data_IF_277225867040
#
_entry.id   IF_277225867040
#
_cell.length_a   1.000
_cell.length_b   1.000
_cell.length_c   1.000
_cell.angle_alpha   90.00
_cell.angle_beta   90.00
_cell.angle_gamma   90.00
#
_symmetry.space_group_name_H-M   'P 1'
#
loop_
_entity.id
_entity.type
_entity.pdbx_description
1 polymer ?
#
# COMPACT_ATOMS: atom_id res chain seq x y z
N UNK A 1 -11.03 -20.60 2.76
CA UNK A 1 -9.59 -20.36 1.97
C UNK A 1 -8.76 -19.09 2.40
N UNK A 2 -8.08 -18.95 3.37
CA UNK A 2 -7.21 -17.65 4.04
C UNK A 2 -6.64 -17.90 2.36
N UNK A 3 -6.53 -16.94 2.09
CA UNK A 3 -5.68 -16.11 0.81
C UNK A 3 -4.02 -15.92 1.26
N UNK A 4 -2.93 -16.58 1.10
CA UNK A 4 -1.53 -16.13 1.60
C UNK A 4 -1.37 -14.55 1.47
N UNK A 5 -1.34 -13.45 2.64
CA UNK A 5 -0.61 -11.70 2.23
C UNK A 5 -1.91 -10.99 2.68
N UNK A 6 -2.86 -11.47 2.81
CA UNK A 6 -4.11 -10.46 3.39
C UNK A 6 -4.82 -11.45 4.32
N UNK A 7 -4.45 -11.42 5.54
CA UNK A 7 -5.15 -11.88 6.65
C UNK A 7 -6.37 -11.05 7.14
N UNK A 8 -7.59 -11.35 7.16
CA UNK A 8 -8.17 -10.26 7.76
C UNK A 8 -8.19 -9.92 9.19
N UNK A 9 -8.16 -9.38 9.57
CA UNK A 9 -8.69 -8.77 11.11
C UNK A 9 -10.01 -8.98 11.71
N UNK A 10 -9.95 -9.58 12.66
CA UNK A 10 -11.14 -10.28 13.20
C UNK A 10 -11.88 -8.78 13.46
N UNK A 11 -13.23 -8.85 13.15
CA UNK A 11 -14.25 -7.97 13.15
C UNK A 11 -14.60 -7.77 14.66
N UNK A 12 -14.40 -8.31 15.52
CA UNK A 12 -15.21 -8.05 16.61
C UNK A 12 -14.23 -7.80 17.85
N UNK A 13 -12.98 -7.46 17.27
CA UNK A 13 -11.96 -6.39 18.05
C UNK A 13 -12.37 -5.21 17.67
N UNK A 14 -12.92 -4.90 16.60
CA UNK A 14 -13.15 -3.49 16.02
C UNK A 14 -14.57 -3.10 17.17
N UNK A 15 -15.58 -4.43 17.09
CA UNK A 15 -16.47 -3.70 18.48
C UNK A 15 -16.54 -3.42 19.87
N UNK A 16 -15.11 -4.17 19.80
CA UNK A 16 -14.99 -4.28 21.41
C UNK A 16 -13.64 -3.42 22.07
N UNK A 17 -13.98 -2.11 20.28
CA UNK A 17 -12.51 -1.43 20.31
C UNK A 17 -12.32 -0.19 21.88
N UNK A 18 -13.49 0.07 22.06
CA UNK A 18 -13.76 0.68 23.77
C UNK A 18 -13.11 0.66 24.79
N UNK A 19 -13.63 -1.08 24.76
CA UNK A 19 -13.04 -2.18 25.76
C UNK A 19 -11.56 -2.29 25.72
N UNK A 20 -10.97 -2.82 24.48
CA UNK A 20 -10.17 -3.17 24.60
C UNK A 20 -9.06 -2.63 23.22
N UNK A 21 -8.83 -1.49 23.43
CA UNK A 21 -8.33 -0.62 22.21
C UNK A 21 -6.63 -1.39 21.72
N UNK A 22 -6.08 -2.16 22.78
CA UNK A 22 -4.77 -2.47 22.74
C UNK A 22 -4.82 -3.72 22.19
N UNK A 23 -6.09 -4.91 22.26
CA UNK A 23 -6.07 -5.96 21.10
C UNK A 23 -6.25 -5.36 19.31
N UNK A 24 -7.06 -4.49 19.34
CA UNK A 24 -7.29 -3.85 18.68
C UNK A 24 -5.86 -3.39 17.70
N UNK A 25 -4.86 -2.95 18.78
CA UNK A 25 -3.87 -2.03 18.19
C UNK A 25 -2.54 -3.06 17.78
N UNK A 26 -2.52 -4.31 18.43
CA UNK A 26 -1.48 -5.24 18.11
C UNK A 26 -2.40 -5.70 16.90
N UNK A 27 -3.26 -5.80 16.27
CA UNK A 27 -3.50 -5.84 15.55
C UNK A 27 -3.56 -5.94 14.00
N UNK A 28 -3.52 -4.21 14.56
CA UNK A 28 -3.42 -3.42 13.58
C UNK A 28 -2.10 -3.16 13.02
N UNK A 29 -0.94 -2.93 13.99
CA UNK A 29 0.03 -3.34 14.13
C UNK A 29 0.92 -4.37 13.33
N UNK A 30 0.39 -5.59 13.34
CA UNK A 30 0.87 -6.38 13.43
C UNK A 30 1.30 -6.96 11.59
N UNK A 31 1.13 -8.90 11.33
CA UNK A 31 1.58 -9.21 10.80
C UNK A 31 0.61 -8.63 9.36
N UNK A 32 -1.12 -8.88 9.44
CA UNK A 32 -2.26 -8.08 8.67
C UNK A 32 -1.94 -6.79 8.07
N UNK A 33 -1.94 -5.57 9.30
CA UNK A 33 -2.12 -4.34 9.23
C UNK A 33 -0.43 -3.82 8.98
N UNK A 34 -0.19 -2.91 9.49
CA UNK A 34 1.03 -2.26 9.16
C UNK A 34 2.06 -3.01 8.83
N UNK A 35 2.50 -3.85 9.65
CA UNK A 35 3.54 -4.67 9.40
C UNK A 35 3.84 -5.09 7.82
N UNK A 36 2.77 -5.44 7.59
CA UNK A 36 2.68 -5.93 6.22
C UNK A 36 2.74 -4.55 5.21
N UNK A 37 2.50 -3.42 5.30
CA UNK A 37 2.74 -1.95 4.54
C UNK A 37 4.22 -1.98 4.66
N UNK A 38 4.67 -2.56 5.82
CA UNK A 38 6.15 -1.94 5.59
C UNK A 38 7.29 -2.50 4.92
N UNK A 39 6.62 -4.23 4.78
CA UNK A 39 7.81 -4.81 3.71
C UNK A 39 7.14 -4.47 2.52
N UNK A 40 6.59 -3.25 1.62
CA UNK A 40 6.80 -2.81 0.39
C UNK A 40 6.60 -1.51 -0.17
N UNK A 41 5.24 -0.44 1.04
CA UNK A 41 5.33 0.37 0.52
C UNK A 41 6.57 1.90 0.99
N UNK A 42 7.60 1.65 1.86
CA UNK A 42 8.72 2.84 2.22
C UNK A 42 9.55 2.55 1.00
N UNK A 43 9.69 0.73 0.16
CA UNK A 43 10.38 0.60 -0.64
C UNK A 43 9.73 1.25 -2.19
N UNK A 44 8.53 1.20 -2.22
CA UNK A 44 8.00 1.90 -3.48
C UNK A 44 8.93 3.43 -3.55
N UNK A 45 8.93 3.85 -2.47
CA UNK A 45 8.68 5.79 -2.37
C UNK A 45 10.10 5.62 -2.77
N UNK A 46 11.22 4.73 -2.18
CA UNK A 46 12.71 4.85 -2.22
C UNK A 46 13.18 4.62 -3.54
N UNK A 47 12.91 3.30 -3.86
CA UNK A 47 13.11 2.80 -5.32
C UNK A 47 12.77 3.55 -6.56
N UNK A 48 11.91 4.63 -6.53
CA UNK A 48 11.37 5.62 -7.35
C UNK A 48 11.58 6.75 -7.27
N UNK A 49 12.01 7.31 -5.96
CA UNK A 49 12.55 8.83 -5.36
C UNK A 49 11.51 9.63 -5.47
N UNK A 50 10.32 9.07 -4.68
CA UNK A 50 9.12 10.09 -4.97
C UNK A 50 8.53 10.10 -3.50
N UNK A 51 7.77 10.77 -2.97
CA UNK A 51 6.77 11.10 -2.17
C UNK A 51 5.93 10.28 -2.17
N UNK A 52 5.61 8.95 -1.37
CA UNK A 52 4.29 8.69 -1.51
C UNK A 52 3.05 8.89 -0.27
N UNK A 53 2.02 8.96 -0.77
CA UNK A 53 0.99 9.03 0.22
C UNK A 53 -0.25 8.09 -0.09
N UNK A 54 -0.07 7.50 1.21
CA UNK A 54 -0.93 6.27 1.00
C UNK A 54 -2.10 6.94 1.92
N UNK A 55 -3.34 6.58 1.57
CA UNK A 55 -5.13 6.74 2.07
C UNK A 55 -5.39 5.45 2.09
N UNK A 56 -5.72 5.34 3.55
CA UNK A 56 -6.49 3.65 4.01
C UNK A 56 -7.48 3.97 4.53
N UNK A 57 -9.04 3.14 4.29
CA UNK A 57 -9.92 3.61 5.12
C UNK A 57 -9.77 2.38 6.37
N UNK A 58 -10.23 2.92 7.35
CA UNK A 58 -10.13 2.46 9.12
C UNK A 58 -11.61 2.31 9.55
N UNK A 59 -11.52 1.28 9.91
CA UNK A 59 -13.12 0.45 10.71
C UNK A 59 -13.60 -0.65 9.42
N UNK A 60 -14.92 -0.60 9.53
CA UNK A 60 -15.74 -1.67 8.97
C UNK A 60 -15.63 -1.27 7.65
N UNK A 61 -15.81 -1.70 6.84
CA UNK A 61 -16.18 -2.10 5.16
C UNK A 61 -16.99 -3.05 4.95
N UNK A 62 -17.96 -2.94 4.82
CA UNK A 62 -18.90 -4.49 4.75
C UNK A 62 -18.34 -5.49 5.94
N UNK A 63 -17.86 -6.94 5.53
CA UNK A 63 -17.68 -7.29 5.92
C UNK A 63 -16.00 -7.63 6.81
N UNK A 64 -15.19 -6.40 6.40
CA UNK A 64 -13.60 -6.39 6.67
C UNK A 64 -13.51 -5.21 7.09
N UNK A 65 -12.68 -5.53 7.71
CA UNK A 65 -12.02 -4.78 8.97
C UNK A 65 -10.40 -3.81 8.05
N UNK A 66 -10.75 -2.49 8.16
CA UNK A 66 -9.72 -1.59 7.69
C UNK A 66 -8.68 -1.06 8.61
N UNK A 67 -7.35 -1.48 8.86
CA UNK A 67 -6.20 -1.22 9.80
C UNK A 67 -6.32 0.33 9.51
N UNK A 68 -6.54 1.41 9.03
CA UNK A 68 -6.14 2.52 8.46
C UNK A 68 -4.74 2.30 8.28
N UNK A 69 -3.95 3.37 9.13
CA UNK A 69 -2.23 3.48 8.69
C UNK A 69 -1.64 4.03 7.67
N UNK A 70 -2.96 5.48 7.28
CA UNK A 70 -2.30 6.44 6.15
C UNK A 70 -1.15 7.06 6.52
N UNK A 71 -0.75 7.36 5.45
CA UNK A 71 0.99 7.45 5.73
C UNK A 71 1.44 8.76 4.65
N UNK A 72 2.31 9.69 5.53
CA UNK A 72 3.78 9.88 4.07
C UNK A 72 4.95 9.94 4.38
N UNK A 73 5.29 9.34 3.08
CA UNK A 73 6.73 8.87 3.14
C UNK A 73 7.56 9.19 2.24
N UNK A 74 8.60 9.60 2.11
CA UNK A 74 9.82 10.68 1.52
C UNK A 74 10.35 9.94 0.61
N UNK A 75 11.08 10.41 -0.13
CA UNK A 75 11.66 9.22 -1.17
C UNK A 75 12.95 8.88 -1.21
N UNK A 76 13.17 9.30 0.29
CA UNK A 76 14.07 8.19 1.15
C UNK A 76 14.03 6.82 2.21
N UNK A 77 12.23 6.80 1.70
CA UNK A 77 11.77 5.63 2.48
C UNK A 77 11.27 5.97 3.65
N UNK A 78 12.00 7.08 4.57
CA UNK A 78 11.14 7.27 5.81
C UNK A 78 9.54 7.94 5.60
N UNK A 79 9.31 7.48 6.88
CA UNK A 79 7.50 7.69 7.33
C UNK A 79 7.57 9.19 7.85
N UNK A 80 7.06 10.27 7.51
CA UNK A 80 7.14 11.79 8.00
C UNK A 80 5.90 11.89 8.50
N UNK A 81 5.22 10.98 8.31
CA UNK A 81 3.66 11.73 9.11
C UNK A 81 2.98 10.37 8.45
N UNK A 82 2.08 9.95 9.84
CA UNK A 82 1.22 8.44 10.07
C UNK A 82 -0.47 9.05 10.68
N UNK A 83 -0.86 8.68 10.68
CA UNK A 83 -2.27 8.35 10.97
C UNK A 83 -2.22 7.22 12.63
N UNK A 84 -2.29 7.42 13.44
CA UNK A 84 -2.27 6.19 14.04
C UNK A 84 -3.52 6.25 14.97
N UNK A 85 -4.84 6.88 14.92
CA UNK A 85 -5.82 7.07 15.47
C UNK A 85 -6.75 5.65 15.06
N UNK A 86 -8.00 4.92 16.05
CA UNK A 86 -8.65 4.24 15.92
C UNK A 86 -9.95 4.44 15.14
N UNK A 87 -9.74 6.00 14.37
CA UNK A 87 -10.67 6.84 14.10
C UNK A 87 -10.52 7.38 12.97
N UNK A 88 -11.16 7.90 12.38
CA UNK A 88 -11.07 8.95 11.02
C UNK A 88 -9.52 10.08 11.81
N UNK A 89 -8.91 10.23 10.86
CA UNK A 89 -7.17 10.77 11.30
C UNK A 89 -6.89 11.48 10.12
N UNK A 90 -5.99 12.19 10.66
CA UNK A 90 -5.51 13.39 9.10
C UNK A 90 -4.25 13.95 9.41
N UNK A 91 -3.39 13.71 8.71
CA UNK A 91 -2.08 13.52 9.11
C UNK A 91 -1.52 14.87 7.88
N UNK A 92 -0.68 15.61 8.10
CA UNK A 92 0.17 16.69 6.77
C UNK A 92 1.83 16.42 7.15
N UNK A 93 2.29 16.99 6.09
CA UNK A 93 3.88 17.18 6.39
C UNK A 93 4.31 17.98 4.48
N UNK A 94 5.19 18.61 5.03
CA UNK A 94 5.73 19.38 4.30
C UNK A 94 6.95 18.78 3.04
N UNK A 95 6.76 19.03 1.78
CA UNK A 95 7.06 18.09 0.85
C UNK A 95 8.15 19.41 0.53
N UNK A 96 9.23 18.79 0.07
CA UNK A 96 10.44 19.95 -0.50
C UNK A 96 11.02 19.03 -1.70
N UNK A 97 11.47 19.88 -3.04
CA UNK A 97 11.63 19.59 -4.27
C UNK A 97 12.69 19.04 -4.28
N UNK A 98 13.74 19.17 -3.46
CA UNK A 98 15.23 18.83 -2.90
C UNK A 98 15.90 17.50 -2.24
N UNK A 99 14.78 16.80 -1.71
CA UNK A 99 14.48 15.43 -1.50
C UNK A 99 14.48 14.61 -2.68
N UNK A 100 13.58 14.76 -3.33
CA UNK A 100 13.47 14.35 -4.89
C UNK A 100 14.81 14.06 -5.85
N UNK A 101 15.27 15.26 -6.23
CA UNK A 101 16.73 15.27 -6.73
C UNK A 101 17.58 14.65 -5.95
N UNK A 102 17.73 14.40 -4.82
CA UNK A 102 19.31 13.78 -4.13
C UNK A 102 18.72 12.60 -3.43
N UNK A 103 17.36 11.94 -3.71
CA UNK A 103 17.10 10.53 -4.09
C UNK A 103 17.86 9.96 -4.64
N UNK A 104 18.15 7.83 -3.83
CA UNK A 104 18.82 7.19 -5.04
C UNK A 104 18.20 6.94 -6.07
N UNK A 105 16.67 6.79 -5.80
CA UNK A 105 15.61 6.41 -6.86
C UNK A 105 15.70 7.90 -8.30
N UNK A 106 15.92 8.89 -7.61
CA UNK A 106 15.77 10.06 -8.70
C UNK A 106 17.36 9.70 -9.84
N UNK A 107 18.29 9.32 -9.06
CA UNK A 107 19.65 9.04 -10.16
C UNK A 107 19.32 7.69 -10.48
N UNK A 108 18.64 6.65 -10.50
CA UNK A 108 18.58 5.59 -11.05
C UNK A 108 17.33 6.03 -12.47
N UNK A 109 16.50 7.05 -12.31
CA UNK A 109 15.59 7.07 -13.28
C UNK A 109 16.38 7.61 -14.23
N UNK A 110 17.38 8.90 -13.65
CA UNK A 110 18.36 9.44 -14.89
C UNK A 110 19.07 8.48 -15.56
N UNK A 111 19.20 7.72 -14.94
CA UNK A 111 20.69 6.60 -15.31
C UNK A 111 19.66 5.89 -16.51
N UNK A 112 18.43 5.56 -16.40
CA UNK A 112 18.00 4.85 -16.92
C UNK A 112 18.38 4.96 -18.50
N UNK A 113 18.18 3.19 -19.40
CA UNK A 113 18.99 3.29 -20.60
C UNK A 113 17.58 3.49 -21.21
N UNK A 114 16.65 3.55 -21.56
CA UNK A 114 15.51 3.27 -23.09
C UNK A 114 15.75 2.62 -24.03
N UNK A 115 16.94 2.86 -24.75
CA UNK A 115 17.18 2.32 -25.98
C UNK A 115 17.24 1.02 -25.64
N UNK A 116 17.90 0.12 -25.02
CA UNK A 116 18.45 -0.63 -24.73
C UNK A 116 16.57 -1.91 -24.71
N UNK A 117 15.83 -0.77 -24.25
CA UNK A 117 14.65 -1.66 -23.68
C UNK A 117 13.41 -1.56 -25.66
N UNK A 118 13.99 -0.16 -25.94
CA UNK A 118 12.90 -0.19 -26.96
C UNK A 118 12.33 -1.09 -28.06
N UNK A 119 12.72 -2.03 -28.24
CA UNK A 119 12.14 -3.76 -29.38
C UNK A 119 11.13 -4.18 -28.29
N UNK A 120 11.33 -4.11 -27.01
CA UNK A 120 10.32 -5.08 -25.71
C UNK A 120 9.04 -3.94 -25.83
N UNK A 121 9.69 -2.52 -25.09
CA UNK A 121 8.71 -1.41 -24.81
C UNK A 121 7.78 -1.06 -25.95
N UNK A 122 8.25 -0.80 -26.25
CA UNK A 122 8.03 -0.45 -28.01
C UNK A 122 6.92 -0.71 -29.19
N UNK A 123 6.58 -2.45 -28.64
CA UNK A 123 5.50 -3.23 -29.22
C UNK A 123 4.14 -2.98 -28.54
N UNK A 124 3.10 -2.98 -29.35
CA UNK A 124 1.75 -3.24 -28.51
C UNK A 124 1.62 -4.79 -28.22
N UNK A 125 1.26 -4.81 -26.61
CA UNK A 125 1.18 -5.84 -26.48
C UNK A 125 -0.24 -6.14 -25.43
N UNK A 126 -0.97 -6.77 -25.56
CA UNK A 126 -2.44 -7.48 -25.17
C UNK A 126 -2.35 -7.78 -24.14
N UNK A 127 -2.73 -7.29 -22.59
CA UNK A 127 -3.20 -8.04 -21.62
C UNK A 127 -4.18 -8.72 -21.48
N UNK A 128 -3.59 -10.10 -21.48
CA UNK A 128 -4.81 -11.19 -21.22
C UNK A 128 -5.59 -11.40 -20.72
N UNK A 129 -4.47 -11.10 -19.14
CA UNK A 129 -5.00 -11.27 -18.31
C UNK A 129 -6.08 -10.41 -17.27
N UNK A 130 -7.26 -10.78 -16.77
CA UNK A 130 -7.95 -9.68 -16.30
C UNK A 130 -7.51 -10.36 -14.75
N UNK A 131 -8.01 -9.52 -13.86
CA UNK A 131 -7.84 -9.07 -12.41
C UNK A 131 -9.21 -10.01 -12.16
N UNK A 132 -9.09 -11.01 -11.65
CA UNK A 132 -10.23 -12.00 -10.71
C UNK A 132 -11.09 -11.39 -9.95
N UNK A 133 -10.67 -10.50 -9.32
CA UNK A 133 -11.49 -10.17 -8.09
C UNK A 133 -12.41 -9.07 -8.83
N UNK A 134 -12.24 -7.92 -9.83
CA UNK A 134 -12.78 -6.89 -10.31
C UNK A 134 -13.71 -7.71 -11.54
N UNK A 135 -13.99 -8.64 -11.91
CA UNK A 135 -15.03 -9.11 -12.64
C UNK A 135 -16.43 -9.92 -12.24
N UNK A 136 -16.29 -9.75 -10.67
CA UNK A 136 -17.25 -10.32 -10.13
C UNK A 136 -17.62 -12.06 -10.20
N UNK A 137 -17.13 -12.64 -11.98
CA UNK A 137 -17.29 -13.91 -12.35
C UNK A 137 -17.07 -14.84 -11.76
N UNK A 138 -17.33 -15.77 -11.76
CA UNK A 138 -17.11 -17.34 -11.36
C UNK A 138 -16.11 -18.01 -11.72
N UNK A 139 -14.66 -18.84 -12.15
CA UNK A 139 -14.06 -19.02 -12.88
C UNK A 139 -14.24 -19.84 -14.38
N UNK A 140 -15.78 -20.40 -13.88
CA UNK A 140 -16.33 -21.11 -15.09
C UNK A 140 -16.41 -20.14 -16.35
N UNK A 141 -16.54 -18.88 -16.34
CA UNK A 141 -16.94 -17.80 -17.53
C UNK A 141 -15.30 -17.35 -18.13
N UNK A 142 -14.37 -17.97 -17.54
CA UNK A 142 -12.72 -17.76 -17.94
C UNK A 142 -12.52 -18.81 -18.39
N UNK A 143 -12.70 -19.41 -20.11
CA UNK A 143 -12.21 -20.11 -20.66
C UNK A 143 -10.63 -19.89 -20.61
N UNK A 144 -9.79 -20.84 -19.56
CA UNK A 144 -8.70 -20.93 -18.97
C UNK A 144 -8.94 -22.82 -19.34
#
# INVERSE_FOLDING_TARGET
SSRPGAGFVDPKLWQNREVDSESLRREFDGPKGREWLMKWLPARAYDNGVYAVFANPVGMDDDQLKNGCSMIIDPFGNIIAECRKLDNDMVTATLTPDKLTDSGGYRYTMARRPDLYRNIIGRDHTSVQKVAWLTGKKKKDLNL
#
